data_IF_411540937582
#
_entry.id   IF_411540937582
#
_cell.length_a   1.000
_cell.length_b   1.000
_cell.length_c   1.000
_cell.angle_alpha   90.00
_cell.angle_beta   90.00
_cell.angle_gamma   90.00
#
_symmetry.space_group_name_H-M   'P 1'
#
loop_
_entity.id
_entity.type
_entity.pdbx_description
1 polymer ?
#
# COMPACT_ATOMS: atom_id res chain seq x y z
N UNK A 1 -32.20 -17.32 -0.92
CA UNK A 1 -32.68 -16.53 0.10
C UNK A 1 -31.13 -16.25 0.34
N UNK A 2 -31.00 -14.65 -0.11
CA UNK A 2 -29.71 -13.89 0.54
C UNK A 2 -30.10 -13.30 1.48
N UNK A 3 -29.30 -14.03 2.56
CA UNK A 3 -28.80 -13.40 3.76
C UNK A 3 -28.04 -11.92 3.53
N UNK A 4 -28.23 -10.98 2.62
CA UNK A 4 -27.73 -10.17 2.53
C UNK A 4 -27.32 -9.26 4.17
N UNK A 5 -26.28 -9.63 4.53
CA UNK A 5 -25.39 -9.15 5.06
C UNK A 5 -25.77 -7.72 5.92
N UNK A 6 -26.35 -7.25 7.32
CA UNK A 6 -26.96 -5.80 7.40
C UNK A 6 -25.73 -5.10 7.24
N UNK A 7 -25.91 -4.10 7.06
CA UNK A 7 -24.87 -2.73 6.96
C UNK A 7 -24.42 -3.01 8.60
N UNK A 8 -25.04 -2.96 9.44
CA UNK A 8 -24.44 -2.66 11.00
C UNK A 8 -23.44 -4.23 11.27
N UNK A 9 -23.50 -5.17 10.26
CA UNK A 9 -22.40 -6.41 10.25
C UNK A 9 -21.33 -6.14 9.56
N UNK A 10 -21.02 -5.45 8.74
CA UNK A 10 -20.17 -5.36 7.79
C UNK A 10 -18.86 -4.91 8.86
N UNK A 11 -18.71 -4.38 10.03
CA UNK A 11 -17.97 -3.98 11.02
C UNK A 11 -16.76 -3.00 9.80
N UNK A 12 -16.94 -1.88 8.97
CA UNK A 12 -16.26 -1.04 8.48
C UNK A 12 -14.82 0.03 9.04
N UNK A 13 -15.42 -0.19 10.34
CA UNK A 13 -14.45 1.28 11.07
C UNK A 13 -13.75 -0.12 11.73
N UNK A 14 -13.91 -1.30 11.86
CA UNK A 14 -12.52 -2.11 12.21
C UNK A 14 -11.79 -2.59 11.16
N UNK A 15 -12.32 -3.01 10.57
CA UNK A 15 -11.71 -3.09 8.98
C UNK A 15 -10.95 -2.18 8.07
N UNK A 16 -11.40 -1.23 8.43
CA UNK A 16 -10.68 -0.04 8.06
C UNK A 16 -9.19 -0.02 9.02
N UNK A 17 -9.59 0.20 10.06
CA UNK A 17 -8.64 0.76 11.29
C UNK A 17 -7.55 -0.40 11.11
N UNK A 18 -7.80 -1.73 10.86
CA UNK A 18 -6.94 -3.21 11.06
C UNK A 18 -6.02 -3.17 9.48
N UNK A 19 -6.81 -2.57 9.04
CA UNK A 19 -6.05 -2.63 7.26
C UNK A 19 -4.77 -0.88 7.28
N UNK A 20 -5.48 -0.21 7.73
CA UNK A 20 -4.56 1.16 7.65
C UNK A 20 -3.35 0.88 9.08
N UNK A 21 -3.32 0.14 9.65
CA UNK A 21 -2.40 -0.06 10.66
C UNK A 21 -1.49 -0.81 9.73
N UNK A 22 -1.68 -2.17 9.46
CA UNK A 22 -1.22 -3.47 8.59
C UNK A 22 -0.30 -2.55 7.23
N UNK A 23 -1.11 -1.92 6.85
CA UNK A 23 -0.42 -1.12 5.46
C UNK A 23 0.46 -0.49 5.53
N UNK A 24 0.46 0.25 6.85
CA UNK A 24 1.58 1.13 7.38
C UNK A 24 2.90 0.03 7.78
N UNK A 25 2.88 -1.21 8.27
CA UNK A 25 3.62 -2.47 8.20
C UNK A 25 4.26 -2.52 7.41
N UNK A 26 3.22 -3.14 6.26
CA UNK A 26 4.16 -3.41 4.83
C UNK A 26 5.11 -2.34 4.15
N UNK A 27 4.22 -0.95 4.22
CA UNK A 27 4.88 -0.13 3.38
C UNK A 27 6.30 -0.20 4.24
N UNK A 28 6.54 -0.25 5.40
CA UNK A 28 7.53 -0.48 6.33
C UNK A 28 8.69 -1.52 5.61
N UNK A 29 8.32 -2.82 6.04
CA UNK A 29 8.81 -3.50 5.67
C UNK A 29 9.54 -3.89 4.16
N UNK A 30 8.18 -3.24 3.30
CA UNK A 30 8.99 -2.60 1.52
C UNK A 30 9.93 -1.69 1.33
N UNK A 31 9.27 -1.05 2.19
CA UNK A 31 10.74 -0.33 1.54
C UNK A 31 12.11 -0.57 2.79
N UNK A 32 12.36 -1.52 3.71
CA UNK A 32 13.20 -1.60 3.97
C UNK A 32 13.97 -3.12 2.87
N UNK A 33 12.63 -3.56 2.61
CA UNK A 33 13.28 -4.59 1.24
C UNK A 33 14.05 -3.94 0.06
N UNK A 34 13.36 -3.01 -0.36
CA UNK A 34 13.77 -1.81 -1.13
C UNK A 34 15.40 -1.24 -1.17
N UNK A 35 15.27 -0.57 -0.12
CA UNK A 35 16.74 -0.56 0.39
C UNK A 35 17.67 -1.61 0.64
N UNK A 36 17.37 -2.43 1.23
CA UNK A 36 18.59 -3.44 1.39
C UNK A 36 19.25 -4.12 -0.01
N UNK A 37 17.97 -4.48 -1.26
CA UNK A 37 18.44 -4.61 -2.47
C UNK A 37 19.52 -3.61 -3.13
N UNK A 38 18.90 -2.21 -2.70
CA UNK A 38 19.57 -1.40 -3.65
C UNK A 38 21.18 -1.04 -3.15
N UNK A 39 21.37 -1.28 -1.62
CA UNK A 39 22.65 -1.33 -1.13
C UNK A 39 23.75 -2.58 -1.72
N UNK A 40 24.62 -2.32 -2.47
CA UNK A 40 25.43 -3.35 -2.78
C UNK A 40 26.13 -4.57 -1.34
N UNK A 41 26.07 -3.98 -0.64
CA UNK A 41 26.66 -4.75 1.41
C UNK A 41 25.54 -5.15 1.96
N UNK A 42 24.22 -5.22 1.61
CA UNK A 42 23.40 -5.70 2.57
C UNK A 42 22.19 -6.45 1.38
N UNK A 43 22.25 -6.17 0.24
CA UNK A 43 21.53 -7.22 -0.87
C UNK A 43 21.83 -8.72 -0.93
N UNK A 44 21.17 -9.43 -0.82
CA UNK A 44 21.16 -10.66 -0.64
C UNK A 44 22.03 -11.52 -1.97
N UNK A 45 23.31 -11.94 -1.21
CA UNK A 45 24.41 -12.43 -1.27
C UNK A 45 24.51 -13.04 -3.16
N UNK A 46 22.99 -13.66 -3.08
CA UNK A 46 22.23 -14.79 -4.12
C UNK A 46 22.29 -13.88 -5.23
N UNK A 47 21.99 -12.76 -4.93
CA UNK A 47 22.10 -11.56 -6.11
C UNK A 47 22.92 -10.55 -6.42
N UNK A 48 24.15 -11.01 -6.28
CA UNK A 48 25.29 -10.92 -6.62
C UNK A 48 26.53 -11.75 -6.44
N UNK A 49 25.67 -12.84 -6.76
CA UNK A 49 27.03 -13.97 -7.39
C UNK A 49 26.51 -14.40 -8.70
N UNK A 50 27.93 -14.00 -9.53
CA UNK A 50 28.07 -14.24 -10.59
C UNK A 50 27.67 -16.18 -11.03
N UNK A 51 27.93 -16.79 -10.17
CA UNK A 51 27.38 -18.10 -10.70
C UNK A 51 26.07 -18.47 -11.02
N UNK A 52 24.97 -17.33 -10.44
CA UNK A 52 23.53 -17.29 -10.35
C UNK A 52 23.09 -16.52 -11.61
N UNK A 53 23.39 -15.47 -11.70
CA UNK A 53 23.64 -14.67 -12.66
C UNK A 53 22.20 -15.47 -14.03
N UNK A 54 22.86 -16.17 -14.98
CA UNK A 54 22.51 -16.88 -15.72
C UNK A 54 20.77 -17.30 -15.50
N UNK A 55 20.97 -18.36 -14.03
CA UNK A 55 19.85 -18.39 -13.27
C UNK A 55 18.65 -17.22 -13.07
N UNK A 56 19.32 -16.55 -12.78
CA UNK A 56 18.47 -14.96 -11.92
C UNK A 56 17.91 -14.59 -13.68
N UNK A 57 18.53 -14.03 -15.11
CA UNK A 57 18.51 -13.85 -16.10
C UNK A 57 17.07 -14.65 -16.59
N UNK A 58 17.13 -16.28 -16.39
CA UNK A 58 16.40 -17.05 -16.74
C UNK A 58 15.26 -16.79 -15.97
N UNK A 59 15.03 -16.40 -14.90
CA UNK A 59 13.81 -16.27 -14.26
C UNK A 59 13.20 -14.91 -14.58
N UNK A 60 13.90 -14.30 -14.89
CA UNK A 60 13.18 -12.84 -14.68
C UNK A 60 13.00 -12.63 -16.16
N UNK A 61 13.15 -13.10 -17.25
CA UNK A 61 12.79 -13.32 -18.21
C UNK A 61 11.40 -14.32 -18.45
N UNK A 62 11.18 -14.78 -18.19
CA UNK A 62 10.30 -15.99 -18.28
C UNK A 62 9.38 -15.85 -16.94
N UNK A 63 9.17 -14.99 -16.02
CA UNK A 63 8.38 -14.47 -14.47
C UNK A 63 7.21 -13.87 -15.37
N UNK A 64 6.02 -14.76 -15.10
CA UNK A 64 6.22 -15.46 -13.72
C UNK A 64 5.79 -16.88 -14.08
N UNK A 65 6.28 -17.75 -15.49
CA UNK A 65 6.16 -18.75 -15.48
C UNK A 65 7.23 -19.36 -14.75
N UNK A 66 7.16 -20.90 -14.31
CA UNK A 66 8.20 -21.50 -13.96
C UNK A 66 8.91 -22.37 -14.81
N UNK A 67 9.80 -22.60 -15.24
CA UNK A 67 10.92 -24.05 -16.05
C UNK A 67 12.00 -24.73 -15.19
N UNK A 68 11.42 -25.58 -14.66
CA UNK A 68 12.12 -26.40 -13.91
C UNK A 68 13.20 -27.32 -14.77
N UNK A 69 13.21 -27.34 -15.96
CA UNK A 69 13.70 -28.52 -16.94
C UNK A 69 15.24 -27.49 -17.85
N UNK A 70 14.88 -26.12 -16.59
CA UNK A 70 16.31 -25.24 -17.95
C UNK A 70 17.47 -25.85 -17.47
N UNK A 71 18.40 -25.77 -17.82
CA UNK A 71 20.10 -26.08 -17.73
C UNK A 71 20.11 -25.04 -16.85
N UNK A 72 19.79 -24.12 -17.14
CA UNK A 72 20.28 -22.35 -16.70
C UNK A 72 20.35 -22.22 -14.86
N UNK A 73 19.35 -23.20 -14.59
CA UNK A 73 18.77 -23.12 -13.10
C UNK A 73 19.90 -24.25 -11.92
N UNK A 74 20.91 -25.10 -12.96
CA UNK A 74 21.49 -26.19 -12.26
C UNK A 74 21.99 -26.13 -11.00
N UNK A 75 22.80 -24.57 -11.34
CA UNK A 75 23.37 -23.68 -10.26
C UNK A 75 22.70 -23.83 -8.46
N UNK A 76 21.34 -23.67 -8.75
CA UNK A 76 20.87 -23.26 -7.69
C UNK A 76 20.32 -24.56 -7.24
N UNK A 77 20.72 -25.83 -7.36
CA UNK A 77 20.51 -27.11 -6.99
C UNK A 77 20.78 -27.26 -5.83
N UNK A 78 22.62 -26.76 -5.27
CA UNK A 78 23.33 -26.96 -4.32
C UNK A 78 23.17 -26.45 -3.45
N UNK A 79 22.71 -25.42 -3.69
CA UNK A 79 21.79 -24.14 -2.72
C UNK A 79 20.78 -23.89 -1.93
N UNK A 80 20.13 -24.25 -2.93
CA UNK A 80 18.56 -24.55 -2.75
C UNK A 80 18.20 -24.19 -1.43
N UNK A 81 18.49 -24.97 -0.04
CA UNK A 81 18.15 -24.40 1.34
C UNK A 81 18.56 -23.28 1.87
N UNK A 82 20.02 -22.79 1.46
CA UNK A 82 20.23 -21.51 1.82
C UNK A 82 19.61 -20.44 1.14
N UNK A 83 19.54 -20.85 -0.02
CA UNK A 83 17.86 -19.67 -1.27
C UNK A 83 17.36 -20.08 -0.41
N UNK A 84 16.03 -21.13 0.05
CA UNK A 84 14.65 -20.91 1.01
C UNK A 84 14.84 -20.09 2.05
N UNK A 85 16.04 -20.44 2.66
CA UNK A 85 16.07 -19.49 3.89
C UNK A 85 16.53 -18.20 4.07
N UNK A 86 17.20 -17.81 3.06
CA UNK A 86 17.86 -16.46 2.85
C UNK A 86 17.03 -15.40 2.28
N UNK A 87 15.72 -15.97 1.66
CA UNK A 87 14.55 -15.30 0.79
C UNK A 87 13.67 -15.25 1.34
N UNK A 88 13.04 -16.29 2.63
CA UNK A 88 11.92 -16.66 2.73
C UNK A 88 11.17 -15.38 3.21
N UNK A 89 11.92 -14.09 3.74
CA UNK A 89 11.49 -13.62 4.86
C UNK A 89 10.82 -12.44 3.81
N UNK A 90 11.94 -12.01 2.43
CA UNK A 90 11.02 -11.11 1.21
C UNK A 90 10.07 -11.70 0.93
N UNK A 91 10.27 -13.24 0.51
CA UNK A 91 9.19 -13.94 -0.27
C UNK A 91 7.87 -13.63 0.15
N UNK A 92 7.24 -14.07 1.67
CA UNK A 92 6.66 -14.28 2.41
C UNK A 92 5.93 -12.75 2.59
N UNK A 93 6.90 -11.55 2.99
CA UNK A 93 6.42 -10.15 2.92
C UNK A 93 5.76 -9.73 1.58
N UNK A 94 6.33 -10.04 0.47
CA UNK A 94 5.74 -10.24 -1.07
C UNK A 94 3.97 -10.77 -0.90
N UNK A 95 3.98 -11.97 -0.12
CA UNK A 95 2.82 -12.77 0.24
C UNK A 95 2.06 -11.31 0.99
N UNK A 96 2.16 -11.27 2.04
CA UNK A 96 1.40 -10.64 2.94
C UNK A 96 0.94 -9.04 2.03
N UNK A 97 1.49 -8.47 0.88
CA UNK A 97 0.83 -7.38 0.53
C UNK A 97 0.21 -7.78 -0.28
N UNK A 98 0.28 -8.70 -0.95
CA UNK A 98 -0.71 -9.32 -1.88
C UNK A 98 -2.25 -9.86 -1.17
N UNK A 99 -1.81 -10.43 -0.25
CA UNK A 99 -3.41 -10.56 1.04
C UNK A 99 -3.47 -9.20 1.62
N UNK A 100 -2.82 -8.40 1.74
CA UNK A 100 -3.41 -6.84 2.05
C UNK A 100 -4.12 -5.93 0.76
N UNK A 101 -3.30 -6.14 -0.47
CA UNK A 101 -4.17 -5.79 -1.64
C UNK A 101 -5.87 -6.37 -1.60
N UNK A 102 -5.73 -7.91 -1.47
CA UNK A 102 -7.08 -8.59 -2.03
C UNK A 102 -7.96 -7.67 -1.05
N UNK A 103 -7.69 -7.69 0.79
CA UNK A 103 -8.78 -7.77 1.66
C UNK A 103 -8.89 -6.10 1.43
N UNK A 104 -7.98 -5.34 1.38
CA UNK A 104 -8.48 -4.08 0.59
C UNK A 104 -9.50 -3.55 -0.69
N UNK A 105 -9.34 -4.40 -1.84
CA UNK A 105 -9.67 -4.59 -2.92
C UNK A 105 -11.38 -5.23 -2.03
N UNK A 106 -11.69 -6.26 -1.47
CA UNK A 106 -12.76 -6.50 -0.85
C UNK A 106 -13.54 -5.62 -0.34
N UNK A 107 -12.71 -4.98 0.94
CA UNK A 107 -13.67 -3.71 1.77
C UNK A 107 -13.90 -2.61 0.71
N UNK A 108 -12.85 -1.70 -0.33
CA UNK A 108 -13.72 -1.23 -0.68
C UNK A 108 -15.04 -1.49 -1.91
N UNK A 109 -14.76 -2.29 -2.15
CA UNK A 109 -16.17 -3.39 -3.08
C UNK A 109 -17.53 -3.21 -1.89
N UNK A 110 -16.90 -3.57 -0.53
CA UNK A 110 -18.06 -3.45 0.52
C UNK A 110 -18.67 -2.06 0.46
N UNK A 111 -17.71 -1.06 0.96
CA UNK A 111 -18.12 0.41 1.06
C UNK A 111 -19.26 0.86 -0.20
N UNK A 112 -18.78 0.07 -1.29
CA UNK A 112 -19.65 1.07 -2.43
C UNK A 112 -20.83 0.05 -2.29
N UNK A 113 -21.24 -1.00 -2.25
CA UNK A 113 -22.32 -1.50 -2.37
C UNK A 113 -23.13 -1.19 -0.90
N UNK A 114 -22.46 -0.47 0.09
CA UNK A 114 -23.04 -0.11 1.27
C UNK A 114 -23.55 1.34 0.92
N UNK A 115 -22.88 1.86 -0.06
CA UNK A 115 -23.44 3.75 -0.72
C UNK A 115 -23.37 4.37 0.70
N UNK A 116 -22.07 3.96 1.55
CA UNK A 116 -21.77 4.66 2.63
C UNK A 116 -21.27 6.64 2.02
N UNK A 117 -21.66 7.29 3.20
CA UNK A 117 -22.09 8.39 2.77
C UNK A 117 -20.44 9.29 3.33
N UNK A 118 -19.23 9.85 2.91
CA UNK A 118 -18.52 10.18 3.66
C UNK A 118 -18.31 11.59 3.22
N UNK A 119 -17.75 12.27 4.38
CA UNK A 119 -17.84 13.71 4.64
C UNK A 119 -16.82 14.19 5.64
N UNK A 120 -15.24 14.63 5.71
CA UNK A 120 -14.84 14.74 6.56
C UNK A 120 -15.48 16.05 7.65
N UNK A 121 -16.07 16.70 7.31
CA UNK A 121 -16.63 17.30 8.61
C UNK A 121 -17.66 16.78 9.18
N UNK A 122 -18.20 15.75 8.97
CA UNK A 122 -20.02 14.72 9.77
C UNK A 122 -19.28 13.38 9.87
N UNK A 123 -18.58 12.81 9.23
CA UNK A 123 -18.09 11.55 9.79
C UNK A 123 -16.36 11.23 9.22
N UNK A 124 -15.70 12.34 10.39
CA UNK A 124 -13.93 12.39 10.35
C UNK A 124 -13.54 11.37 10.14
N UNK A 125 -13.55 10.40 11.00
CA UNK A 125 -12.71 8.81 11.34
C UNK A 125 -12.92 8.53 10.43
N UNK A 126 -14.38 8.00 9.88
CA UNK A 126 -14.40 7.04 8.66
C UNK A 126 -13.99 7.67 7.80
N UNK A 127 -14.01 9.17 7.07
CA UNK A 127 -13.67 9.25 5.84
C UNK A 127 -12.10 9.65 5.63
N UNK A 128 -11.61 9.72 7.02
CA UNK A 128 -10.12 9.98 6.98
C UNK A 128 -9.53 8.25 7.16
N UNK A 129 -9.73 7.91 7.21
CA UNK A 129 -9.61 5.85 7.45
C UNK A 129 -9.83 5.25 6.20
N UNK A 130 -10.66 6.12 5.59
CA UNK A 130 -10.86 5.28 3.97
C UNK A 130 -10.26 5.96 2.98
N UNK A 131 -9.75 7.40 3.25
CA UNK A 131 -9.07 8.34 2.66
C UNK A 131 -7.29 8.11 2.66
N UNK A 132 -7.27 7.59 4.14
CA UNK A 132 -5.67 6.48 4.09
C UNK A 132 -5.43 5.75 3.54
N UNK A 133 -6.23 4.79 3.91
CA UNK A 133 -6.39 3.06 2.98
C UNK A 133 -6.05 3.20 1.85
N UNK A 134 -6.66 3.97 1.03
CA UNK A 134 -6.39 3.75 -0.63
C UNK A 134 -4.86 4.63 -0.83
N UNK A 135 -4.58 6.01 -0.14
CA UNK A 135 -3.38 6.30 -0.51
C UNK A 135 -1.77 5.53 0.21
N UNK A 136 -2.58 4.82 1.24
CA UNK A 136 -1.38 3.32 1.86
C UNK A 136 -1.95 2.24 0.79
N UNK A 137 -2.69 2.09 -0.29
CA UNK A 137 -2.75 0.88 -0.89
C UNK A 137 -1.64 1.55 -2.22
N UNK A 138 -2.39 2.83 -2.38
CA UNK A 138 -1.35 3.21 -3.56
C UNK A 138 0.02 3.21 -3.74
N UNK A 139 0.58 3.96 -2.41
CA UNK A 139 1.91 4.01 -2.21
C UNK A 139 3.05 2.49 -2.04
N UNK A 140 2.22 1.82 -1.52
CA UNK A 140 2.46 0.27 -1.17
C UNK A 140 2.93 -0.33 -2.74
N UNK A 141 1.45 -0.24 -3.35
CA UNK A 141 2.61 -0.47 -4.61
C UNK A 141 2.89 0.18 -5.93
N UNK A 142 2.94 1.19 -5.37
CA UNK A 142 3.75 2.14 -6.22
C UNK A 142 5.54 1.68 -5.91
N UNK A 143 5.59 1.49 -4.27
CA UNK A 143 6.56 1.19 -4.01
C UNK A 143 7.31 -0.38 -4.34
N UNK A 144 6.60 -1.50 -4.04
CA UNK A 144 6.57 -2.56 -4.94
C UNK A 144 7.04 -2.39 -6.70
N UNK A 145 6.58 -2.03 -6.91
CA UNK A 145 6.99 -1.81 -8.78
C UNK A 145 8.34 -1.11 -8.73
N UNK A 146 8.81 -0.55 -7.68
CA UNK A 146 10.30 0.12 -7.48
C UNK A 146 11.30 -0.49 -6.75
N UNK A 147 10.54 -1.86 -6.39
CA UNK A 147 11.98 -2.90 -6.07
C UNK A 147 11.93 -3.63 -7.38
N UNK A 148 13.64 -3.45 -7.43
CA UNK A 148 14.13 -3.75 -9.23
C UNK A 148 14.48 -5.01 -8.78
N UNK A 149 14.96 -5.91 -7.88
CA UNK A 149 15.23 -7.28 -7.56
C UNK A 149 13.80 -8.01 -7.21
N UNK A 150 12.75 -7.64 -7.82
CA UNK A 150 11.58 -8.08 -6.99
C UNK A 150 10.84 -9.50 -7.48
N UNK A 151 11.18 -9.29 -8.92
CA UNK A 151 11.16 -10.90 -9.48
C UNK A 151 12.12 -12.23 -9.68
N UNK A 152 13.20 -11.66 -9.49
CA UNK A 152 14.74 -12.38 -9.20
C UNK A 152 14.02 -13.19 -7.50
N UNK A 153 13.95 -11.92 -6.76
CA UNK A 153 14.16 -12.72 -5.29
C UNK A 153 12.74 -13.52 -5.43
N UNK A 154 11.55 -13.16 -5.78
CA UNK A 154 10.60 -14.05 -5.57
C UNK A 154 10.36 -15.15 -6.57
N UNK A 155 10.89 -15.43 -7.90
CA UNK A 155 11.09 -16.78 -8.74
C UNK A 155 12.73 -17.79 -8.26
N UNK A 156 13.74 -17.16 -7.36
CA UNK A 156 14.59 -17.93 -6.83
C UNK A 156 13.90 -18.51 -5.73
N UNK A 157 13.18 -17.87 -4.85
CA UNK A 157 12.82 -18.45 -4.20
C UNK A 157 11.69 -19.50 -4.32
N UNK A 158 10.60 -19.30 -5.13
CA UNK A 158 10.08 -20.28 -5.57
C UNK A 158 10.48 -21.73 -6.06
N UNK A 159 12.02 -21.20 -7.43
CA UNK A 159 12.14 -22.63 -7.78
C UNK A 159 12.91 -23.36 -6.95
N UNK A 160 13.61 -22.61 -5.35
CA UNK A 160 14.15 -23.54 -4.61
C UNK A 160 13.37 -24.09 -3.98
N UNK A 161 12.14 -23.45 -3.60
CA UNK A 161 11.28 -24.31 -2.89
C UNK A 161 9.97 -25.16 -3.68
N UNK A 162 10.60 -25.10 -5.16
CA UNK A 162 9.67 -26.28 -5.93
C UNK A 162 10.86 -27.70 -5.94
N UNK A 163 12.14 -27.05 -6.23
CA UNK A 163 12.82 -28.31 -6.08
C UNK A 163 13.30 -28.86 -4.83
N UNK A 164 13.49 -28.62 -3.69
CA UNK A 164 12.76 -29.28 -2.49
C UNK A 164 11.81 -30.07 -1.71
N UNK A 165 10.43 -29.40 -2.23
CA UNK A 165 9.42 -29.86 -2.25
C UNK A 165 8.54 -30.32 -3.28
N UNK A 166 9.09 -30.35 -4.55
CA UNK A 166 8.65 -31.22 -5.25
C UNK A 166 7.31 -30.13 -6.17
N UNK A 167 7.06 -29.41 -5.30
CA UNK A 167 6.10 -28.45 -5.90
C UNK A 167 6.29 -27.19 -5.46
N UNK A 168 6.00 -26.32 -6.28
CA UNK A 168 5.93 -24.86 -6.49
C UNK A 168 5.06 -24.35 -5.15
N UNK A 169 5.37 -23.13 -4.30
CA UNK A 169 4.65 -22.34 -3.63
C UNK A 169 3.45 -22.08 -3.96
N UNK A 170 2.46 -22.42 -3.24
CA UNK A 170 1.11 -22.03 -3.22
C UNK A 170 0.71 -20.95 -3.80
N UNK A 171 1.49 -19.54 -3.08
CA UNK A 171 0.73 -18.49 -3.35
C UNK A 171 1.92 -17.69 -4.94
N UNK A 172 2.50 -18.64 -4.98
CA UNK A 172 3.50 -17.84 -6.05
C UNK A 172 2.89 -17.46 -7.52
N UNK A 173 1.48 -18.36 -7.94
CA UNK A 173 0.82 -18.33 -9.16
C UNK A 173 0.41 -16.69 -9.38
N UNK A 174 -0.52 -16.91 -7.96
CA UNK A 174 -1.06 -15.08 -7.77
C UNK A 174 -0.16 -13.89 -7.63
N UNK A 175 0.85 -14.06 -6.86
CA UNK A 175 1.90 -13.17 -6.54
C UNK A 175 2.29 -13.12 -7.73
N UNK A 176 2.71 -13.72 -8.50
CA UNK A 176 3.57 -13.89 -9.90
C UNK A 176 2.75 -12.94 -10.90
N UNK A 177 1.41 -12.80 -11.13
CA UNK A 177 0.47 -12.65 -11.63
C UNK A 177 0.35 -11.08 -11.17
N UNK A 178 0.38 -10.73 -9.53
CA UNK A 178 0.24 -9.45 -9.45
C UNK A 178 1.15 -8.49 -9.30
N UNK A 179 2.54 -9.14 -9.63
CA UNK A 179 3.35 -8.53 -9.66
C UNK A 179 3.93 -7.49 -10.76
N UNK A 180 3.37 -8.67 -12.22
CA UNK A 180 3.06 -8.26 -13.97
C UNK A 180 2.02 -7.01 -13.72
N UNK A 181 0.91 -7.35 -13.30
CA UNK A 181 -0.21 -6.41 -13.86
C UNK A 181 0.30 -5.26 -12.95
N UNK A 182 1.07 -4.83 -12.02
CA UNK A 182 1.52 -3.77 -11.36
C UNK A 182 2.82 -3.11 -11.80
N UNK A 183 3.46 -3.61 -12.72
CA UNK A 183 4.62 -3.02 -13.58
C UNK A 183 4.63 -1.53 -13.87
N UNK A 184 3.00 -1.07 -14.03
CA UNK A 184 2.46 0.09 -14.05
C UNK A 184 1.61 0.32 -13.33
N UNK A 185 1.82 0.58 -11.80
CA UNK A 185 0.47 0.36 -10.54
C UNK A 185 -0.05 1.17 -10.81
N UNK A 186 0.25 2.86 -11.41
CA UNK A 186 -0.65 3.40 -11.43
C UNK A 186 -1.83 3.52 -12.98
N UNK A 187 -1.23 3.22 -13.87
CA UNK A 187 -1.87 2.98 -14.95
C UNK A 187 -3.23 1.77 -14.09
N UNK A 188 -3.07 0.72 -13.53
CA UNK A 188 -3.42 -0.39 -12.82
C UNK A 188 -4.38 0.38 -12.07
N UNK A 189 -3.83 0.88 -11.03
CA UNK A 189 -4.90 1.20 -10.16
C UNK A 189 -6.09 2.06 -10.60
N UNK A 190 -6.10 3.05 -11.27
CA UNK A 190 -6.84 3.93 -12.27
C UNK A 190 -8.12 2.74 -13.00
N UNK A 191 -7.38 1.93 -13.32
CA UNK A 191 -8.68 0.94 -14.06
C UNK A 191 -9.09 0.10 -13.21
N UNK A 192 -8.52 -0.05 -11.49
CA UNK A 192 -9.01 -0.65 -10.45
C UNK A 192 -10.38 0.23 -9.94
N UNK A 193 -10.10 1.47 -9.62
CA UNK A 193 -10.42 2.18 -8.95
C UNK A 193 -11.88 2.81 -9.59
N UNK A 194 -12.18 2.79 -11.14
CA UNK A 194 -13.27 3.27 -11.97
C UNK A 194 -14.20 2.97 -10.81
N UNK A 195 -14.89 1.54 -10.13
CA UNK A 195 -16.33 1.42 -9.40
C UNK A 195 -16.11 1.88 -8.29
N UNK A 196 -15.14 2.29 -7.51
CA UNK A 196 -14.76 3.31 -6.64
C UNK A 196 -15.05 4.75 -6.60
N UNK A 197 -15.02 5.42 -8.05
CA UNK A 197 -15.10 6.63 -8.43
C UNK A 197 -15.57 7.32 -7.66
N UNK A 198 -17.18 7.21 -7.61
CA UNK A 198 -18.12 7.71 -7.22
C UNK A 198 -17.88 8.32 -5.53
N UNK A 199 -17.46 7.19 -4.66
CA UNK A 199 -17.26 7.09 -2.88
C UNK A 199 -15.91 8.14 -2.90
N UNK A 200 -15.11 8.02 -3.57
CA UNK A 200 -13.94 8.75 -3.64
C UNK A 200 -14.09 10.32 -3.95
N UNK A 201 -14.52 10.38 -4.62
CA UNK A 201 -15.05 11.72 -5.36
C UNK A 201 -15.80 12.80 -4.37
N UNK A 202 -16.73 11.59 -3.62
CA UNK A 202 -17.54 12.66 -2.09
C UNK A 202 -16.57 13.02 -1.56
N UNK A 203 -15.52 11.89 -1.09
CA UNK A 203 -14.69 12.09 0.48
C UNK A 203 -13.66 13.18 -0.07
N UNK A 204 -13.06 12.97 -1.16
CA UNK A 204 -12.02 14.05 -1.42
C UNK A 204 -12.97 15.62 -1.68
N UNK A 205 -14.11 15.74 -2.28
CA UNK A 205 -14.93 16.89 -2.45
C UNK A 205 -15.13 17.44 -1.28
N UNK A 206 -15.13 16.64 0.05
CA UNK A 206 -15.21 17.26 1.28
C UNK A 206 -13.86 17.80 1.86
N UNK A 207 -12.80 16.73 1.64
CA UNK A 207 -11.17 17.52 1.91
C UNK A 207 -11.01 18.31 0.91
N UNK A 208 -11.39 18.73 -0.22
CA UNK A 208 -11.10 20.12 -1.04
C UNK A 208 -11.43 21.32 0.03
N UNK A 209 -12.28 21.95 0.39
CA UNK A 209 -12.67 23.19 0.71
C UNK A 209 -12.40 23.04 2.00
N UNK A 210 -11.91 22.39 2.91
CA UNK A 210 -10.96 22.37 3.98
C UNK A 210 -9.50 22.68 3.25
N UNK A 211 -8.74 22.07 2.76
CA UNK A 211 -7.79 21.91 2.18
C UNK A 211 -7.89 23.67 1.79
N UNK A 212 -8.20 23.48 1.01
CA UNK A 212 -8.28 25.72 0.43
C UNK A 212 -8.44 26.40 1.41
N UNK A 213 -9.48 26.07 2.82
CA UNK A 213 -9.57 27.07 3.93
C UNK A 213 -8.04 27.62 4.43
N UNK A 214 -7.60 25.98 5.07
CA UNK A 214 -6.35 25.67 5.24
C UNK A 214 -4.59 26.30 4.87
N UNK A 215 -5.05 26.04 3.47
CA UNK A 215 -3.92 26.27 2.59
C UNK A 215 -3.76 27.49 1.78
N UNK A 216 -3.60 28.67 2.82
CA UNK A 216 -3.47 30.13 2.73
C UNK A 216 -2.24 30.13 2.84
N UNK A 217 -1.45 31.48 2.26
CA UNK A 217 -0.02 31.88 2.36
C UNK A 217 0.01 32.77 3.77
N UNK A 218 1.76 32.98 3.75
CA UNK A 218 1.61 33.58 5.40
C UNK A 218 1.35 34.95 4.91
N UNK A 219 1.18 35.87 3.67
CA UNK A 219 0.93 37.34 4.39
C UNK A 219 -0.69 37.18 4.93
N UNK A 220 -1.37 36.18 4.37
CA UNK A 220 -3.02 35.68 4.63
C UNK A 220 -2.80 35.50 6.35
N UNK A 221 -1.64 34.55 6.65
CA UNK A 221 -2.29 34.40 8.53
C UNK A 221 -1.44 35.69 9.29
N UNK A 222 -0.53 36.61 8.66
CA UNK A 222 -0.29 37.93 9.31
C UNK A 222 -2.17 38.66 9.52
N UNK A 223 -2.38 39.14 8.40
CA UNK A 223 -3.65 39.74 8.39
C UNK A 223 -4.76 38.79 8.95
N UNK A 224 -4.79 37.93 9.00
CA UNK A 224 -6.09 37.13 9.97
C UNK A 224 -5.90 36.83 11.21
N UNK A 225 -4.12 37.27 11.83
CA UNK A 225 -3.69 37.15 13.25
C UNK A 225 -3.69 35.59 13.67
N UNK A 226 -3.86 34.55 12.64
CA UNK A 226 -4.51 33.11 13.32
C UNK A 226 -4.42 32.34 14.05
N UNK A 227 -3.29 32.43 14.76
CA UNK A 227 -2.47 32.43 16.10
C UNK A 227 -2.40 32.82 17.21
N UNK A 228 -3.29 34.19 16.93
CA UNK A 228 -2.38 35.32 17.80
C UNK A 228 -3.86 34.94 19.39
N UNK A 229 -3.08 34.98 20.22
CA UNK A 229 -4.03 35.10 21.89
C UNK A 229 -4.25 36.42 22.56
N UNK A 230 -3.39 37.40 21.39
CA UNK A 230 -3.46 38.69 22.34
C UNK A 230 -3.94 39.48 21.23
N UNK A 231 -4.16 39.39 20.27
CA UNK A 231 -5.10 39.98 19.07
C UNK A 231 -6.82 40.54 19.56
N UNK A 232 -7.51 39.63 20.40
CA UNK A 232 -8.84 40.08 21.04
C UNK A 232 -8.79 39.24 22.43
N UNK A 233 -8.29 40.64 23.94
CA UNK A 233 -7.87 40.20 24.77
C UNK A 233 -9.16 40.02 25.82
N UNK A 234 -10.59 40.08 25.06
CA UNK A 234 -11.49 40.30 25.65
C UNK A 234 -12.13 38.68 25.53
N UNK A 235 -11.27 38.13 24.83
CA UNK A 235 -11.51 36.85 24.04
C UNK A 235 -10.85 35.82 24.30
N UNK A 236 -9.78 35.82 25.39
CA UNK A 236 -8.69 35.52 25.91
C UNK A 236 -9.29 33.74 26.52
N UNK A 237 -10.48 34.27 27.93
CA UNK A 237 -11.01 33.00 28.61
C UNK A 237 -12.29 32.47 27.92
N UNK A 238 -12.46 32.82 26.65
CA UNK A 238 -13.70 32.36 25.79
C UNK A 238 -12.50 30.77 25.22
N UNK A 239 -12.87 29.39 25.31
CA UNK A 239 -12.05 28.48 24.30
C UNK A 239 -12.63 28.62 23.04
N UNK A 240 -11.61 28.63 22.37
CA UNK A 240 -11.62 28.23 20.69
C UNK A 240 -12.52 27.12 20.46
N UNK A 241 -14.07 27.08 19.77
CA UNK A 241 -14.59 26.11 19.64
C UNK A 241 -14.36 25.85 18.08
N UNK A 242 -14.20 24.64 17.37
CA UNK A 242 -14.63 24.44 16.35
C UNK A 242 -15.95 23.31 16.48
N UNK A 243 -16.87 23.11 14.90
CA UNK A 243 -17.53 22.19 15.08
C UNK A 243 -16.79 20.77 14.65
N UNK A 244 -15.67 20.73 14.19
CA UNK A 244 -15.07 19.58 13.90
C UNK A 244 -13.72 19.46 14.06
N UNK A 245 -13.08 19.67 15.47
CA UNK A 245 -11.72 20.00 15.70
C UNK A 245 -10.79 18.99 15.33
N UNK A 246 -10.93 18.15 14.60
CA UNK A 246 -9.66 17.23 14.62
C UNK A 246 -9.55 17.91 12.80
N UNK A 247 -10.26 18.36 12.07
CA UNK A 247 -10.34 19.03 10.91
C UNK A 247 -9.56 20.19 11.11
N UNK A 248 -9.16 21.44 12.07
CA UNK A 248 -8.33 22.17 12.31
C UNK A 248 -6.27 21.87 12.43
N UNK A 249 -6.55 20.66 12.36
CA UNK A 249 -5.15 20.32 13.06
C UNK A 249 -4.75 18.93 12.25
N UNK A 250 -5.91 18.77 11.26
CA UNK A 250 -5.50 17.49 10.43
C UNK A 250 -4.25 18.11 9.30
N UNK A 251 -3.68 17.41 8.92
CA UNK A 251 -1.91 17.83 8.24
C UNK A 251 -2.40 17.79 7.03
N UNK A 252 -2.08 19.36 6.35
CA UNK A 252 -1.49 19.41 5.21
C UNK A 252 -0.99 18.56 4.05
N UNK A 253 -0.28 18.11 4.69
CA UNK A 253 0.71 17.35 3.36
C UNK A 253 0.20 16.02 3.86
N UNK A 254 -0.71 15.54 4.55
CA UNK A 254 -1.80 14.42 4.53
C UNK A 254 -2.84 14.70 3.22
N UNK A 255 -3.64 16.06 3.70
CA UNK A 255 -4.66 16.14 2.36
C UNK A 255 -4.15 16.48 1.04
N UNK A 256 -3.28 16.52 0.82
CA UNK A 256 -2.55 16.97 -0.25
C UNK A 256 -2.01 15.75 -1.18
N UNK A 257 -2.12 14.56 0.22
CA UNK A 257 -1.52 12.87 -0.57
C UNK A 257 -2.93 12.67 -0.87
N UNK A 258 -3.99 13.11 -0.48
CA UNK A 258 -4.97 11.97 -0.73
C UNK A 258 -5.78 13.41 -1.92
N UNK A 259 -5.73 14.01 -2.32
CA UNK A 259 -5.69 14.89 -3.45
C UNK A 259 -5.52 14.54 -4.69
N UNK A 260 -3.88 14.30 -4.63
CA UNK A 260 -3.03 13.70 -5.70
C UNK A 260 -3.01 12.23 -6.67
#
# INVERSE_FOLDING_TARGET
MDRGVSVTEQRLAEKLTILNDRGIGMLTRIYNIKKACSDSKSRPGFLTDKALDPAIKAIVKKFPATDTKSLSLQPVHSIQNEVIKGLSNYYYTFVDVMEFRDNTSELLTEIDASFVHFDIMLNYDLTKAYLDVIVTYAALMMLVARVDDRKAVLGLFNHAYEMKNGRGEDSFPRLGSMIIEYENPLKKIAEQFVPHQQRVSTALHSVHEIYKRRNTPGEQWRQTQIVSIISAPLQMLNPVTSDVPPVEYLSLDRMQKWIL
#
